data_IF_912869190234
#
_entry.id   IF_912869190234
#
_cell.length_a   1.000
_cell.length_b   1.000
_cell.length_c   1.000
_cell.angle_alpha   90.00
_cell.angle_beta   90.00
_cell.angle_gamma   90.00
#
_symmetry.space_group_name_H-M   'P 1'
#
loop_
_entity.id
_entity.type
_entity.pdbx_description
1 polymer ?
#
# COMPACT_ATOMS: atom_id res chain seq x y z
N UNK A 1 -16.04 17.49 -11.55
CA UNK A 1 -15.29 15.87 -10.98
C UNK A 1 -15.26 15.30 -12.45
N UNK A 2 -13.96 15.42 -12.95
CA UNK A 2 -13.58 15.02 -14.04
C UNK A 2 -14.13 13.39 -14.14
N UNK A 3 -14.61 12.80 -15.03
CA UNK A 3 -15.07 11.39 -14.82
C UNK A 3 -13.75 10.94 -15.70
N UNK A 4 -12.63 10.29 -15.18
CA UNK A 4 -11.85 10.03 -16.04
C UNK A 4 -12.27 9.17 -17.08
N UNK A 5 -12.56 9.77 -17.85
CA UNK A 5 -12.69 8.78 -19.53
C UNK A 5 -11.44 7.88 -19.58
N UNK A 6 -12.13 6.76 -19.53
CA UNK A 6 -11.61 4.93 -19.53
C UNK A 6 -11.44 4.74 -21.04
N UNK A 7 -10.88 5.96 -21.65
CA UNK A 7 -10.61 5.36 -23.17
C UNK A 7 -10.22 4.60 -23.95
N UNK A 8 -8.95 3.73 -22.63
CA UNK A 8 -8.36 2.26 -22.97
C UNK A 8 -8.72 1.35 -22.28
N UNK A 9 -9.54 1.31 -21.46
CA UNK A 9 -10.23 0.17 -21.31
C UNK A 9 -11.58 -0.22 -21.55
N UNK A 10 -12.43 -0.55 -22.74
CA UNK A 10 -13.59 -1.18 -22.76
C UNK A 10 -14.21 -1.57 -21.47
N UNK A 11 -14.92 -0.66 -21.19
CA UNK A 11 -16.04 -0.49 -20.19
C UNK A 11 -17.10 -1.93 -21.37
N UNK A 12 -17.25 -3.15 -20.24
CA UNK A 12 -18.26 -4.03 -20.90
C UNK A 12 -19.44 -3.11 -21.46
N UNK A 13 -20.24 -3.92 -22.04
CA UNK A 13 -21.26 -3.38 -22.88
C UNK A 13 -22.65 -3.51 -21.71
N UNK A 14 -22.15 -4.45 -20.85
CA UNK A 14 -23.18 -5.20 -20.07
C UNK A 14 -23.00 -4.42 -18.57
N UNK A 15 -24.16 -3.54 -17.84
CA UNK A 15 -23.98 -3.35 -16.47
C UNK A 15 -23.89 -4.42 -15.76
N UNK A 16 -22.86 -4.17 -14.53
CA UNK A 16 -23.10 -5.24 -13.23
C UNK A 16 -21.97 -6.93 -13.25
N UNK A 17 -21.04 -6.61 -14.32
CA UNK A 17 -20.18 -7.33 -15.07
C UNK A 17 -18.87 -7.12 -14.22
N UNK A 18 -18.21 -7.54 -13.13
CA UNK A 18 -16.92 -7.69 -12.89
C UNK A 18 -16.05 -8.41 -13.72
N UNK A 19 -15.12 -7.22 -14.42
CA UNK A 19 -14.29 -7.93 -15.54
C UNK A 19 -12.93 -8.46 -14.23
N UNK A 20 -11.91 -9.10 -14.79
CA UNK A 20 -10.95 -10.02 -14.62
C UNK A 20 -9.82 -10.47 -15.49
N UNK A 21 -8.62 -10.08 -15.16
CA UNK A 21 -7.68 -10.25 -16.17
C UNK A 21 -6.52 -11.12 -15.44
N UNK A 22 -6.06 -12.58 -15.02
CA UNK A 22 -6.61 -13.19 -15.82
C UNK A 22 -8.05 -14.04 -15.20
N UNK A 23 -8.96 -14.27 -15.91
CA UNK A 23 -10.83 -14.78 -15.45
C UNK A 23 -10.18 -15.92 -13.91
N UNK A 24 -11.55 -15.42 -12.91
CA UNK A 24 -11.65 -15.99 -11.86
C UNK A 24 -11.37 -17.13 -11.84
N UNK A 25 -11.55 -18.40 -12.70
CA UNK A 25 -11.05 -19.29 -13.03
C UNK A 25 -9.95 -20.01 -12.83
N UNK A 26 -9.31 -19.36 -13.31
CA UNK A 26 -7.65 -19.45 -13.14
C UNK A 26 -6.94 -19.18 -12.07
N UNK A 27 -7.38 -18.44 -11.15
CA UNK A 27 -6.46 -18.23 -9.89
C UNK A 27 -6.21 -19.20 -8.89
N UNK A 28 -6.80 -20.09 -8.48
CA UNK A 28 -6.33 -20.91 -7.72
C UNK A 28 -4.75 -21.82 -8.13
N UNK A 29 -5.55 -21.95 -9.35
CA UNK A 29 -4.30 -22.70 -10.08
C UNK A 29 -3.39 -21.66 -10.39
N UNK A 30 -3.19 -20.79 -10.57
CA UNK A 30 -2.21 -20.21 -10.80
C UNK A 30 -2.07 -19.54 -8.86
N UNK A 31 -2.39 -19.50 -8.38
CA UNK A 31 -1.35 -19.35 -7.01
C UNK A 31 -1.34 -20.42 -6.15
N UNK A 32 -1.90 -21.51 -6.71
CA UNK A 32 -0.51 -22.72 -5.75
C UNK A 32 0.46 -23.26 -6.80
N UNK A 33 0.63 -22.24 -8.25
CA UNK A 33 1.96 -22.82 -9.15
C UNK A 33 3.16 -21.92 -8.06
N UNK A 34 2.52 -20.12 -7.60
CA UNK A 34 3.44 -19.84 -6.73
C UNK A 34 3.48 -19.79 -5.54
N UNK A 35 2.65 -20.99 -5.27
CA UNK A 35 3.19 -21.01 -3.80
C UNK A 35 4.10 -21.68 -3.07
N UNK A 36 4.82 -22.17 -4.40
CA UNK A 36 5.94 -23.46 -3.85
C UNK A 36 6.98 -22.44 -3.83
N UNK A 37 7.22 -21.32 -3.29
CA UNK A 37 8.08 -20.19 -2.94
C UNK A 37 8.18 -19.69 -1.87
N UNK A 38 7.43 -20.60 -0.84
CA UNK A 38 7.41 -19.49 0.23
C UNK A 38 8.88 -19.78 1.57
N UNK A 39 9.08 -18.14 1.42
CA UNK A 39 10.32 -18.06 1.97
C UNK A 39 10.56 -17.40 3.33
N UNK A 40 11.43 -17.57 4.28
CA UNK A 40 11.80 -17.16 5.74
C UNK A 40 12.07 -15.75 5.77
N UNK A 41 11.73 -14.94 4.46
CA UNK A 41 11.44 -13.15 4.54
C UNK A 41 9.81 -13.23 4.84
N UNK A 42 8.89 -14.22 4.05
CA UNK A 42 7.33 -13.82 4.45
C UNK A 42 7.04 -14.14 5.96
N UNK A 43 7.64 -15.15 6.72
CA UNK A 43 7.57 -14.85 7.98
C UNK A 43 7.29 -13.53 8.54
N UNK A 44 8.25 -12.81 8.50
CA UNK A 44 8.38 -11.29 9.01
C UNK A 44 7.39 -10.17 8.88
N UNK A 45 6.87 -10.30 7.57
CA UNK A 45 5.89 -9.92 7.14
C UNK A 45 4.42 -10.05 7.84
N UNK A 46 4.52 -11.65 7.65
CA UNK A 46 2.99 -11.93 8.18
C UNK A 46 3.15 -11.60 10.02
N UNK A 47 3.91 -11.83 10.32
CA UNK A 47 4.25 -11.36 11.82
C UNK A 47 3.90 -10.18 11.96
N UNK A 48 4.49 -9.06 11.01
CA UNK A 48 4.02 -7.60 11.32
C UNK A 48 2.17 -7.35 10.86
N UNK A 49 2.09 -8.04 9.92
CA UNK A 49 0.49 -7.97 9.40
C UNK A 49 -0.69 -8.67 10.99
N UNK A 50 0.00 -9.93 11.26
CA UNK A 50 -0.75 -10.11 12.68
C UNK A 50 -0.79 -9.04 13.98
N UNK A 51 0.54 -8.97 14.27
CA UNK A 51 0.54 -8.00 15.15
C UNK A 51 -0.07 -6.80 15.11
N UNK A 52 -0.07 -6.05 13.87
CA UNK A 52 -0.77 -5.14 13.35
C UNK A 52 -2.09 -5.35 13.69
N UNK A 53 -2.94 -6.06 13.01
CA UNK A 53 -3.93 -6.39 12.94
C UNK A 53 -4.77 -6.68 14.58
N UNK A 54 -4.33 -7.41 15.33
CA UNK A 54 -4.15 -7.63 16.75
C UNK A 54 -4.40 -6.68 17.86
N UNK A 55 -3.02 -5.47 17.37
CA UNK A 55 -2.69 -4.44 18.31
C UNK A 55 -3.29 -2.96 18.04
N UNK A 56 -3.75 -3.04 16.82
CA UNK A 56 -4.75 -2.04 16.30
C UNK A 56 -5.78 -1.92 15.67
N UNK A 57 -6.11 -3.09 14.86
CA UNK A 57 -7.39 -3.27 14.61
C UNK A 57 -8.63 -4.21 15.47
N UNK A 58 -7.50 -4.73 16.31
CA UNK A 58 -8.03 -5.16 17.55
C UNK A 58 -9.26 -6.59 16.88
N UNK A 59 -8.75 -7.21 15.93
CA UNK A 59 -9.73 -8.48 15.44
C UNK A 59 -8.74 -9.42 15.95
N UNK A 60 -9.23 -10.79 16.23
CA UNK A 60 -8.76 -12.15 16.07
C UNK A 60 -8.08 -12.77 15.05
N UNK A 61 -6.97 -12.91 15.48
CA UNK A 61 -5.61 -12.96 14.58
C UNK A 61 -5.11 -15.00 14.67
N UNK A 62 -4.99 -15.79 13.54
CA UNK A 62 -4.56 -16.93 13.43
C UNK A 62 -3.06 -17.18 14.38
N UNK A 63 -2.85 -18.37 14.85
CA UNK A 63 -1.73 -18.47 15.26
C UNK A 63 -0.49 -18.60 13.97
N UNK A 64 0.41 -17.88 14.27
CA UNK A 64 1.57 -17.96 13.20
C UNK A 64 2.10 -19.17 12.32
N UNK A 65 1.89 -19.24 11.41
CA UNK A 65 2.01 -20.60 10.24
C UNK A 65 2.36 -19.64 8.94
N UNK A 66 3.43 -20.74 8.46
CA UNK A 66 3.59 -19.89 6.92
C UNK A 66 2.73 -20.70 6.03
N UNK A 67 1.41 -19.63 5.42
CA UNK A 67 0.56 -20.04 4.22
C UNK A 67 0.70 -19.36 3.15
N UNK A 68 -0.05 -19.58 1.96
CA UNK A 68 -0.22 -18.92 1.03
C UNK A 68 -0.62 -17.42 1.41
N UNK A 69 -0.25 -16.43 0.38
CA UNK A 69 -0.84 -15.37 0.87
C UNK A 69 -1.74 -14.72 -0.24
N UNK A 70 -2.85 -13.70 -0.21
CA UNK A 70 -3.63 -13.30 -0.94
C UNK A 70 -3.54 -12.16 -0.82
N UNK A 71 -2.98 -10.76 -1.33
CA UNK A 71 -2.42 -9.85 -0.83
C UNK A 71 -3.59 -8.76 -1.82
N UNK A 72 -4.26 -7.87 -1.21
CA UNK A 72 -4.85 -6.15 -1.76
C UNK A 72 -4.09 -5.32 -0.93
N UNK A 73 -4.66 -4.28 -1.88
CA UNK A 73 -4.80 -2.78 -0.93
C UNK A 73 -5.21 -1.92 -1.61
N UNK A 74 -5.39 -0.68 -0.93
CA UNK A 74 -5.17 0.83 -0.97
C UNK A 74 -5.17 1.67 -0.35
N UNK A 75 -5.02 3.07 -0.54
CA UNK A 75 -4.73 3.93 0.60
C UNK A 75 -5.78 3.78 1.93
N UNK A 76 -6.15 4.62 2.73
CA UNK A 76 -6.86 4.51 3.90
C UNK A 76 -7.73 5.32 3.79
N UNK A 77 -8.53 5.48 2.96
CA UNK A 77 -9.41 5.66 2.07
C UNK A 77 -10.91 5.31 2.88
N UNK A 78 -11.80 5.73 2.23
CA UNK A 78 -13.36 4.96 2.23
C UNK A 78 -13.74 4.00 1.31
N UNK A 79 -13.67 3.02 1.10
CA UNK A 79 -13.50 2.04 -0.06
C UNK A 79 -15.12 2.23 -0.53
N UNK A 80 -15.16 2.71 -1.88
CA UNK A 80 -16.32 2.28 -2.19
C UNK A 80 -16.69 1.28 -3.05
N UNK A 81 -17.67 1.09 -3.70
CA UNK A 81 -17.76 -0.31 -4.01
C UNK A 81 -16.90 -1.03 -4.73
N UNK A 82 -16.35 -0.20 -5.76
CA UNK A 82 -14.71 -0.62 -6.74
C UNK A 82 -13.47 -1.28 -5.95
N UNK A 83 -13.25 -0.24 -4.75
CA UNK A 83 -12.36 -0.44 -4.29
C UNK A 83 -12.92 -1.95 -2.95
N UNK A 84 -13.71 -1.96 -2.53
CA UNK A 84 -14.54 -2.80 -2.02
C UNK A 84 -14.58 -4.38 -2.65
N UNK A 85 -14.81 -4.47 -3.49
CA UNK A 85 -15.06 -5.98 -4.39
C UNK A 85 -13.53 -6.15 -4.79
N UNK A 86 -12.80 -5.70 -4.79
CA UNK A 86 -11.41 -6.50 -4.50
C UNK A 86 -11.11 -7.06 -3.30
N UNK A 87 -11.51 -6.15 -1.81
CA UNK A 87 -11.42 -6.94 -0.56
C UNK A 87 -12.32 -8.12 -0.42
N UNK A 88 -13.17 -8.03 -1.44
CA UNK A 88 -14.40 -9.33 -0.98
C UNK A 88 -13.92 -10.71 -1.66
N UNK A 89 -13.53 -10.07 -3.10
CA UNK A 89 -12.88 -11.12 -3.70
C UNK A 89 -11.52 -11.69 -3.11
N UNK A 90 -10.39 -11.19 -2.74
CA UNK A 90 -9.35 -11.51 -2.39
C UNK A 90 -9.48 -11.93 -1.07
N UNK A 91 -10.55 -12.13 -0.59
CA UNK A 91 -10.74 -12.96 0.91
C UNK A 91 -11.57 -14.05 0.79
N UNK A 92 -12.37 -14.01 -0.30
CA UNK A 92 -13.02 -15.53 -0.52
C UNK A 92 -12.25 -16.32 -1.27
N UNK A 93 -11.28 -15.86 -2.07
CA UNK A 93 -10.00 -16.62 -2.78
C UNK A 93 -9.50 -17.37 -1.99
N UNK A 94 -8.67 -16.59 -0.64
CA UNK A 94 -7.64 -16.77 0.09
C UNK A 94 -8.72 -17.98 0.89
N UNK A 95 -10.15 -17.45 1.05
CA UNK A 95 -10.52 -19.23 2.16
C UNK A 95 -11.07 -20.16 1.17
N UNK A 96 -11.10 -19.96 -0.27
CA UNK A 96 -11.01 -21.01 -0.96
C UNK A 96 -9.52 -22.08 -0.99
N UNK A 97 -8.61 -21.55 -0.62
CA UNK A 97 -7.01 -22.05 -0.51
C UNK A 97 -6.25 -22.00 0.80
N UNK A 98 -7.52 -21.70 1.52
CA UNK A 98 -6.96 -21.63 2.92
C UNK A 98 -5.86 -20.86 3.56
N UNK A 99 -5.45 -19.80 2.28
CA UNK A 99 -4.82 -19.25 2.29
C UNK A 99 -5.21 -17.39 3.58
N UNK A 100 -3.95 -16.97 3.96
CA UNK A 100 -4.23 -15.80 4.43
C UNK A 100 -4.00 -14.54 3.48
N UNK A 101 -5.63 -14.04 3.60
CA UNK A 101 -5.83 -12.39 2.59
C UNK A 101 -5.43 -11.38 3.79
N UNK A 102 -4.25 -10.77 3.14
CA UNK A 102 -4.13 -9.12 3.21
C UNK A 102 -4.00 -8.48 3.11
N UNK A 103 -5.15 -6.96 3.15
CA UNK A 103 -5.10 -5.90 3.11
C UNK A 103 -3.78 -5.08 3.53
N UNK A 104 -2.79 -4.75 2.49
CA UNK A 104 -2.14 -3.69 2.60
C UNK A 104 -2.41 -2.35 2.54
N UNK A 105 -2.00 -1.67 3.36
CA UNK A 105 -2.46 -0.39 4.12
C UNK A 105 -1.63 1.10 3.16
N UNK A 106 -1.72 1.50 2.24
CA UNK A 106 -0.97 2.68 1.42
C UNK A 106 -0.89 4.10 2.60
N UNK A 107 -0.87 3.53 3.84
CA UNK A 107 -0.60 4.96 4.93
C UNK A 107 0.54 5.80 4.61
N UNK A 108 1.75 5.70 3.79
CA UNK A 108 2.87 6.06 3.05
C UNK A 108 2.41 7.34 2.38
N UNK A 109 1.55 7.40 1.40
CA UNK A 109 0.17 8.07 0.30
C UNK A 109 0.02 8.92 0.55
N UNK A 110 -0.88 10.13 -0.11
CA UNK A 110 -1.77 11.21 0.31
C UNK A 110 -2.82 11.11 0.12
N UNK A 111 -4.04 10.67 0.28
CA UNK A 111 -5.77 10.74 0.09
C UNK A 111 -6.38 11.72 1.15
N UNK A 112 -8.00 11.54 0.78
CA UNK A 112 -8.80 12.02 0.92
C UNK A 112 -9.59 10.90 1.89
N UNK A 113 -9.64 11.75 3.13
CA UNK A 113 -10.51 11.19 4.42
C UNK A 113 -12.07 11.14 4.37
N UNK A 114 -12.42 11.68 3.58
CA UNK A 114 -14.53 12.23 3.69
C UNK A 114 -14.78 10.62 2.86
N UNK A 115 -15.94 10.47 3.66
CA UNK A 115 -16.68 9.65 3.55
C UNK A 115 -17.62 10.08 3.01
N UNK A 116 -18.11 9.58 2.13
CA UNK A 116 -18.95 9.54 0.75
C UNK A 116 -20.14 8.83 0.75
N UNK A 117 -21.62 9.13 1.29
CA UNK A 117 -23.00 8.09 1.69
C UNK A 117 -23.90 8.85 0.79
N UNK A 118 -24.85 7.67 0.56
CA UNK A 118 -25.97 8.76 -0.04
C UNK A 118 -27.18 8.30 1.02
N UNK A 119 -27.81 10.09 0.85
CA UNK A 119 -28.35 10.35 1.58
C UNK A 119 -30.35 10.61 0.76
N UNK A 120 -31.01 10.49 1.76
CA UNK A 120 -32.12 11.05 1.24
C UNK A 120 -32.82 12.50 1.48
N UNK A 121 -32.61 13.56 0.42
CA UNK A 121 -33.06 14.98 1.49
C UNK A 121 -34.00 15.15 0.00
N UNK A 122 -35.24 16.00 0.60
CA UNK A 122 -36.22 16.47 0.11
C UNK A 122 -36.96 15.21 -1.24
N UNK A 123 -37.41 14.06 -0.33
CA UNK A 123 -37.03 12.96 -1.30
C UNK A 123 -36.75 12.03 -2.43
N UNK A 124 -35.26 12.72 -2.30
CA UNK A 124 -34.72 12.59 -3.80
C UNK A 124 -32.95 12.63 -3.02
N UNK A 125 -32.32 11.04 -4.08
CA UNK A 125 -31.20 10.90 -3.42
C UNK A 125 -30.13 12.05 -3.65
N UNK A 126 -28.90 12.07 -2.57
CA UNK A 126 -28.28 13.03 -2.74
C UNK A 126 -27.09 12.20 -1.90
N UNK A 127 -25.76 13.14 -2.36
CA UNK A 127 -24.10 12.58 -1.55
C UNK A 127 -24.44 13.17 -0.74
N UNK A 128 -23.86 13.11 0.54
CA UNK A 128 -23.42 13.75 1.13
C UNK A 128 -22.02 13.57 2.34
N UNK A 129 -21.23 14.39 2.48
CA UNK A 129 -19.71 14.00 2.62
C UNK A 129 -19.50 14.38 4.02
N UNK A 130 -18.45 13.05 4.79
CA UNK A 130 -18.51 13.22 6.58
C UNK A 130 -17.27 13.44 6.20
N UNK A 131 -16.25 14.21 7.14
CA UNK A 131 -14.95 14.32 7.61
C UNK A 131 -14.30 13.97 9.16
N UNK A 132 -13.51 13.40 9.02
CA UNK A 132 -12.90 13.05 10.39
C UNK A 132 -11.57 13.91 10.79
N UNK A 133 -11.05 14.58 9.59
CA UNK A 133 -10.38 15.69 10.44
C UNK A 133 -10.42 16.42 9.19
N UNK A 134 -9.98 17.69 9.39
CA UNK A 134 -9.69 19.10 9.00
C UNK A 134 -8.47 19.08 7.81
N UNK A 135 -8.95 19.09 6.71
CA UNK A 135 -8.29 19.70 5.32
C UNK A 135 -6.58 19.02 5.23
N UNK A 136 -5.77 17.63 5.95
CA UNK A 136 -4.35 17.72 5.64
C UNK A 136 -4.27 16.85 4.43
N UNK A 137 -4.92 16.85 3.41
CA UNK A 137 -4.77 16.11 1.96
C UNK A 137 -3.33 16.23 1.52
N UNK A 138 -2.77 17.17 2.18
CA UNK A 138 -1.07 17.15 1.45
C UNK A 138 -0.04 16.21 1.77
N UNK A 139 -0.64 15.60 3.68
CA UNK A 139 0.37 15.04 4.34
C UNK A 139 0.20 13.39 3.85
N UNK A 140 1.14 12.32 3.91
CA UNK A 140 0.97 10.78 3.78
C UNK A 140 -0.09 10.78 4.99
N UNK A 141 -1.09 9.92 5.28
CA UNK A 141 -1.77 9.10 6.41
C UNK A 141 -0.63 9.19 7.84
N UNK A 142 0.19 8.58 7.48
CA UNK A 142 0.73 7.64 8.27
C UNK A 142 1.41 9.04 9.45
N UNK A 143 1.46 10.18 9.17
CA UNK A 143 1.92 11.40 9.74
C UNK A 143 0.68 12.27 9.97
N UNK A 144 -0.57 12.08 9.36
CA UNK A 144 -1.81 12.35 9.78
C UNK A 144 -2.27 12.01 11.38
N UNK A 145 -1.95 13.39 12.43
CA UNK A 145 -3.17 12.75 13.83
C UNK A 145 -4.18 12.30 13.86
N UNK A 146 -4.53 11.36 14.25
CA UNK A 146 -5.53 10.73 14.52
C UNK A 146 -6.60 11.77 15.37
N UNK A 147 -7.81 12.09 14.79
CA UNK A 147 -8.70 12.33 15.24
C UNK A 147 -9.25 12.36 16.92
N UNK A 148 -9.56 13.06 17.60
CA UNK A 148 -9.88 13.17 18.78
C UNK A 148 -11.03 12.33 19.18
N UNK A 149 -11.26 11.78 20.39
CA UNK A 149 -12.37 10.62 20.63
C UNK A 149 -13.33 11.47 20.11
N UNK A 150 -13.51 12.42 20.68
CA UNK A 150 -15.18 13.57 20.35
C UNK A 150 -15.46 13.54 18.86
N UNK A 151 -14.41 14.26 18.09
CA UNK A 151 -14.88 13.56 16.36
C UNK A 151 -15.08 12.75 16.13
N UNK A 152 -14.56 11.84 16.67
CA UNK A 152 -14.67 10.01 15.81
C UNK A 152 -16.01 9.85 16.22
N UNK A 153 -16.40 9.80 17.55
CA UNK A 153 -17.96 9.95 18.29
C UNK A 153 -18.86 10.18 17.60
N UNK A 154 -18.60 11.90 16.89
CA UNK A 154 -19.56 12.75 16.19
C UNK A 154 -19.55 12.28 15.05
N UNK A 155 -18.22 11.72 14.36
CA UNK A 155 -18.29 11.11 12.78
C UNK A 155 -19.40 9.74 12.98
N UNK A 156 -19.37 8.63 13.90
CA UNK A 156 -19.86 7.76 13.66
C UNK A 156 -21.60 7.71 14.37
N UNK A 157 -21.86 8.76 14.86
CA UNK A 157 -22.97 8.99 15.63
C UNK A 157 -23.80 9.64 14.18
N UNK A 158 -23.09 10.69 13.03
CA UNK A 158 -23.95 11.18 11.94
C UNK A 158 -23.54 9.84 11.09
N UNK A 159 -22.75 9.23 10.91
CA UNK A 159 -22.97 7.95 9.98
C UNK A 159 -23.86 7.14 10.04
N UNK A 160 -24.49 6.97 11.75
CA UNK A 160 -25.40 6.10 12.49
C UNK A 160 -27.17 6.65 11.96
N UNK A 161 -27.07 8.23 12.50
CA UNK A 161 -28.49 8.77 12.02
C UNK A 161 -29.04 9.04 10.88
N UNK A 162 -28.00 9.38 9.88
CA UNK A 162 -28.86 9.35 8.48
C UNK A 162 -28.46 8.06 7.58
N UNK A 163 -28.63 6.95 8.23
CA UNK A 163 -28.66 5.99 7.45
C UNK A 163 -28.94 4.51 8.46
N UNK A 164 -30.57 4.73 8.76
CA UNK A 164 -31.04 3.86 9.70
C UNK A 164 -30.83 2.09 8.96
N UNK A 165 -30.59 2.06 7.18
CA UNK A 165 -30.45 0.85 6.58
C UNK A 165 -29.23 -0.02 6.28
N UNK A 166 -27.98 1.28 6.86
CA UNK A 166 -26.79 1.03 6.20
C UNK A 166 -25.75 0.61 7.79
N UNK A 167 -25.87 -0.93 8.17
CA UNK A 167 -24.93 -1.68 8.91
C UNK A 167 -24.74 -0.98 10.47
N UNK A 168 -25.91 -0.16 10.68
CA UNK A 168 -26.59 0.23 12.04
C UNK A 168 -25.71 -0.32 13.22
N UNK A 169 -26.23 -1.52 13.28
CA UNK A 169 -25.69 -2.71 14.43
C UNK A 169 -24.24 -2.63 14.39
N UNK A 170 -23.28 -2.65 12.76
CA UNK A 170 -21.87 -2.58 13.01
C UNK A 170 -21.59 -1.44 13.56
N UNK A 171 -21.96 -0.05 13.16
CA UNK A 171 -21.43 1.61 13.55
C UNK A 171 -21.73 1.53 15.36
N UNK A 172 -23.23 0.96 16.17
CA UNK A 172 -23.24 0.91 17.25
C UNK A 172 -22.32 0.07 18.22
N UNK A 173 -21.71 -1.12 17.69
CA UNK A 173 -20.48 -1.88 18.02
C UNK A 173 -19.46 -1.25 18.04
N UNK A 174 -19.07 -0.53 17.01
CA UNK A 174 -17.64 0.00 17.00
C UNK A 174 -17.86 1.27 17.99
N UNK A 175 -18.92 2.07 17.77
CA UNK A 175 -19.23 3.06 19.04
C UNK A 175 -18.39 2.74 20.24
N UNK A 176 -19.13 1.84 20.63
CA UNK A 176 -19.22 0.76 21.83
C UNK A 176 -17.76 0.61 22.14
N UNK A 177 -16.75 0.24 21.25
CA UNK A 177 -15.19 0.00 21.62
C UNK A 177 -14.44 0.97 21.50
N UNK A 178 -14.52 2.21 21.03
CA UNK A 178 -13.74 3.63 20.98
C UNK A 178 -13.35 4.43 22.49
N UNK A 179 -12.13 4.07 22.28
CA UNK A 179 -11.57 4.60 23.93
C UNK A 179 -10.34 5.81 23.38
N UNK A 180 -9.85 6.78 24.20
CA UNK A 180 -9.29 8.08 24.06
C UNK A 180 -7.45 7.38 24.12
N UNK A 181 -7.07 8.08 22.99
CA UNK A 181 -5.76 7.77 22.91
C UNK A 181 -5.56 6.53 22.36
N UNK A 182 -6.27 5.69 21.89
CA UNK A 182 -6.25 4.27 20.69
C UNK A 182 -5.87 4.28 19.91
N UNK A 183 -5.55 5.27 18.45
CA UNK A 183 -5.04 5.58 17.54
C UNK A 183 -4.07 6.45 17.69
N UNK A 184 -2.63 5.62 16.59
CA UNK A 184 -1.74 6.97 16.69
C UNK A 184 -1.54 7.87 15.86
N UNK A 185 -2.25 7.60 14.49
CA UNK A 185 -2.33 8.68 13.14
C UNK A 185 -3.91 7.94 12.18
N UNK A 186 -4.12 9.10 11.20
CA UNK A 186 -5.48 8.94 10.75
C UNK A 186 -5.86 7.69 10.35
N UNK A 187 -4.91 6.98 9.53
CA UNK A 187 -4.78 5.88 9.49
C UNK A 187 -5.32 4.68 9.63
N UNK A 188 -4.69 4.35 11.14
CA UNK A 188 -5.06 3.41 12.40
C UNK A 188 -7.06 3.77 12.63
N UNK A 189 -6.88 4.90 12.70
CA UNK A 189 -8.62 5.31 12.90
C UNK A 189 -9.63 4.79 11.92
N UNK A 190 -9.14 4.98 10.42
CA UNK A 190 -9.90 4.78 9.72
C UNK A 190 -9.85 3.27 8.93
N UNK A 191 -8.90 2.97 9.64
CA UNK A 191 -8.70 1.17 8.95
C UNK A 191 -9.47 0.33 10.26
N UNK A 192 -9.45 1.10 11.39
CA UNK A 192 -9.96 0.00 12.46
C UNK A 192 -11.64 0.28 12.29
N UNK A 193 -12.13 1.61 11.80
CA UNK A 193 -13.62 1.83 11.43
C UNK A 193 -14.10 0.79 10.03
N UNK A 194 -13.51 0.99 9.23
CA UNK A 194 -13.57 0.46 8.18
C UNK A 194 -13.22 -1.65 7.89
N UNK A 195 -12.18 -1.90 9.18
CA UNK A 195 -12.38 -3.45 9.29
C UNK A 195 -13.43 -3.94 10.16
N UNK A 196 -14.12 -3.14 10.83
CA UNK A 196 -14.83 -3.60 11.88
C UNK A 196 -16.61 -3.87 10.65
N UNK A 197 -16.35 -2.75 9.80
CA UNK A 197 -17.65 -3.02 8.65
C UNK A 197 -17.29 -4.41 7.99
N UNK A 198 -16.42 -4.43 7.65
CA UNK A 198 -15.53 -5.78 6.94
C UNK A 198 -15.82 -6.73 7.52
N UNK A 199 -15.75 -7.37 9.01
CA UNK A 199 -15.80 -7.72 9.94
C UNK A 199 -17.36 -8.37 9.67
N UNK A 200 -18.55 -7.30 9.54
CA UNK A 200 -19.90 -8.01 9.86
C UNK A 200 -20.43 -7.99 8.83
N UNK A 201 -19.18 -8.24 7.90
CA UNK A 201 -19.77 -8.42 6.21
C UNK A 201 -19.28 -10.39 6.48
N UNK A 202 -18.83 -10.69 7.85
CA UNK A 202 -18.02 -11.92 7.69
C UNK A 202 -16.34 -11.73 6.53
N UNK A 203 -16.26 -10.55 6.48
CA UNK A 203 -14.50 -10.46 5.83
C UNK A 203 -13.39 -10.36 7.18
N UNK A 204 -12.72 -10.75 7.45
CA UNK A 204 -11.94 -11.25 8.32
C UNK A 204 -10.29 -11.03 7.15
N UNK A 205 -9.94 -9.48 7.25
CA UNK A 205 -8.80 -9.74 6.27
C UNK A 205 -7.49 -9.47 7.77
N UNK A 206 -5.96 -9.85 7.72
CA UNK A 206 -5.11 -9.24 7.99
C UNK A 206 -4.58 -7.69 7.34
N UNK A 207 -4.48 -7.04 8.43
CA UNK A 207 -3.53 -5.73 8.03
C UNK A 207 -2.11 -5.31 7.66
N UNK A 208 -1.59 -4.94 6.76
CA UNK A 208 -0.13 -4.36 7.27
C UNK A 208 -0.12 -2.96 6.88
N UNK A 209 0.52 -2.22 7.21
CA UNK A 209 0.39 -0.80 6.59
C UNK A 209 2.21 -0.85 6.09
N UNK A 210 1.69 -0.13 4.69
CA UNK A 210 3.39 0.27 3.99
C UNK A 210 4.49 0.38 4.95
N UNK A 211 4.35 1.79 6.02
CA UNK A 211 4.91 2.17 7.09
C UNK A 211 5.43 1.02 7.95
N UNK A 212 5.07 -0.08 8.47
CA UNK A 212 5.09 -1.06 9.27
C UNK A 212 5.86 -2.03 7.84
N UNK A 213 5.61 -2.53 6.98
CA UNK A 213 6.32 -3.22 6.00
C UNK A 213 7.62 -2.59 5.64
N UNK A 214 8.03 -1.28 5.01
CA UNK A 214 9.06 -0.83 4.67
C UNK A 214 9.70 -0.53 6.39
N UNK A 215 9.76 -1.06 7.11
CA UNK A 215 10.57 -1.33 8.42
C UNK A 215 11.18 -2.18 8.98
N UNK A 216 10.77 -3.61 8.03
CA UNK A 216 11.52 -4.71 8.00
C UNK A 216 12.57 -4.72 7.64
N UNK A 217 13.25 -6.26 8.37
CA UNK A 217 14.62 -6.71 7.07
C UNK A 217 14.51 -6.77 6.22
N UNK A 218 13.33 -7.85 6.18
CA UNK A 218 13.40 -7.98 4.50
C UNK A 218 13.39 -6.86 3.34
N UNK A 219 12.20 -5.89 3.77
CA UNK A 219 12.32 -4.58 2.99
C UNK A 219 13.70 -3.76 3.01
N UNK A 220 14.73 -3.26 3.61
CA UNK A 220 15.52 -3.03 3.94
C UNK A 220 16.31 -3.59 2.99
N UNK A 221 16.97 -4.83 2.96
CA UNK A 221 17.47 -6.14 2.37
C UNK A 221 17.31 -5.68 0.80
N UNK A 222 15.59 -5.68 0.79
CA UNK A 222 15.73 -5.67 -0.59
C UNK A 222 15.68 -3.65 -1.02
N UNK A 223 16.06 -3.21 -0.47
CA UNK A 223 16.35 -1.80 -1.11
C UNK A 223 17.79 -1.81 -1.01
N UNK A 224 18.12 -2.24 -0.30
CA UNK A 224 19.80 -2.31 -0.11
C UNK A 224 20.45 -2.69 -1.55
N UNK A 225 19.85 -3.89 -1.91
CA UNK A 225 20.19 -4.43 -3.08
C UNK A 225 19.91 -3.74 -4.32
N UNK A 226 19.04 -3.21 -4.10
CA UNK A 226 18.59 -2.06 -5.65
C UNK A 226 19.67 -1.24 -5.32
N UNK A 227 20.12 -0.26 -4.23
CA UNK A 227 21.07 0.98 -3.81
C UNK A 227 22.50 0.72 -4.21
N UNK A 228 22.98 -1.07 -4.25
CA UNK A 228 24.17 -1.56 -4.56
C UNK A 228 24.35 -1.80 -5.99
N UNK A 229 22.73 -1.75 -6.74
CA UNK A 229 23.30 -2.23 -8.24
C UNK A 229 22.08 -0.78 -9.01
N UNK A 230 22.26 0.06 -8.63
CA UNK A 230 21.39 1.29 -8.57
C UNK A 230 21.71 1.73 -10.16
N UNK A 231 22.96 1.90 -11.17
CA UNK A 231 23.08 2.04 -12.08
C UNK A 231 22.23 0.90 -12.88
N UNK A 232 22.41 -0.27 -13.21
CA UNK A 232 21.16 -0.82 -14.02
C UNK A 232 20.36 -1.41 -13.57
N UNK A 233 19.56 -0.99 -12.33
CA UNK A 233 18.68 -1.22 -11.61
C UNK A 233 17.64 0.15 -12.80
N UNK A 234 17.86 1.36 -12.12
CA UNK A 234 17.60 2.63 -12.85
C UNK A 234 17.39 2.78 -14.54
N UNK A 235 18.57 2.08 -14.81
CA UNK A 235 18.26 2.09 -16.53
C UNK A 235 17.00 1.04 -16.91
N UNK A 236 16.95 -0.08 -16.30
CA UNK A 236 16.25 -1.14 -16.62
C UNK A 236 14.84 -0.67 -15.98
N UNK A 237 14.49 0.13 -15.27
CA UNK A 237 13.20 0.83 -14.38
C UNK A 237 13.07 1.87 -15.45
N UNK A 238 13.82 2.83 -15.70
CA UNK A 238 13.72 3.47 -17.20
C UNK A 238 13.34 3.65 -17.93
N UNK A 239 13.88 2.11 -18.74
CA UNK A 239 13.52 1.60 -19.87
C UNK A 239 11.87 1.28 -19.86
N UNK A 240 11.96 0.33 -18.94
CA UNK A 240 10.28 -0.31 -18.98
C UNK A 240 9.01 0.71 -18.69
N UNK A 241 9.76 1.72 -17.49
CA UNK A 241 8.26 2.83 -18.03
C UNK A 241 8.28 3.94 -19.08
N UNK A 242 9.92 4.19 -20.03
CA UNK A 242 9.90 4.41 -21.28
C UNK A 242 9.18 3.50 -22.03
N UNK A 243 9.12 2.43 -22.27
CA UNK A 243 7.95 1.78 -23.40
C UNK A 243 6.26 1.68 -22.71
N UNK A 244 6.33 1.81 -21.54
CA UNK A 244 4.91 1.90 -21.50
C UNK A 244 4.45 3.38 -21.59
N UNK A 245 5.20 4.34 -21.99
CA UNK A 245 4.75 5.55 -22.27
C UNK A 245 3.86 5.79 -23.37
N UNK A 246 4.04 4.88 -24.80
CA UNK A 246 3.94 4.79 -26.04
C UNK A 246 2.31 4.21 -26.22
N UNK A 247 1.52 4.13 -25.12
CA UNK A 247 0.43 3.12 -25.06
C UNK A 247 -1.31 3.43 -24.77
N UNK A 248 -0.62 4.34 -23.56
CA UNK A 248 -2.08 5.24 -22.34
C UNK A 248 -1.40 6.24 -21.94
N UNK A 249 -2.65 6.88 -21.83
CA UNK A 249 -2.79 9.00 -20.76
C UNK A 249 -1.81 8.26 -19.36
N UNK A 250 -1.63 7.49 -19.10
CA UNK A 250 -0.80 7.63 -17.59
C UNK A 250 1.08 7.27 -18.02
N UNK A 251 1.56 8.32 -17.41
CA UNK A 251 2.79 8.41 -17.15
C UNK A 251 3.39 8.00 -16.11
N UNK A 252 4.08 6.96 -16.09
CA UNK A 252 4.98 6.58 -14.88
C UNK A 252 6.21 7.83 -15.15
N UNK A 253 6.55 7.87 -13.50
CA UNK A 253 7.36 9.30 -13.52
C UNK A 253 9.28 8.44 -13.96
N UNK A 254 9.46 8.49 -15.07
CA UNK A 254 11.31 8.50 -15.17
C UNK A 254 12.18 8.78 -14.10
N UNK A 255 12.93 7.72 -13.13
CA UNK A 255 14.10 8.04 -12.62
C UNK A 255 14.75 9.28 -13.35
N UNK A 256 15.29 10.62 -12.37
CA UNK A 256 16.47 11.20 -12.93
C UNK A 256 17.55 10.43 -12.48
N UNK A 257 18.38 10.47 -13.75
CA UNK A 257 19.89 9.96 -13.76
C UNK A 257 20.71 11.11 -13.90
N UNK A 258 22.03 11.33 -13.78
CA UNK A 258 23.06 12.33 -13.76
C UNK A 258 24.51 11.52 -14.26
N UNK A 259 24.61 11.18 -15.08
CA UNK A 259 25.59 10.59 -15.67
C UNK A 259 26.90 10.72 -15.77
N UNK A 260 27.35 11.99 -15.72
CA UNK A 260 28.13 12.73 -15.46
C UNK A 260 28.50 12.44 -13.59
N UNK A 261 28.14 12.78 -13.46
CA UNK A 261 28.40 12.76 -11.73
C UNK A 261 27.92 11.44 -10.80
N UNK A 262 27.54 10.54 -12.04
CA UNK A 262 27.05 8.92 -11.41
C UNK A 262 26.40 9.17 -10.20
N UNK A 263 25.32 9.87 -10.31
CA UNK A 263 24.15 10.23 -9.26
C UNK A 263 22.79 9.41 -10.31
N UNK A 264 22.12 8.60 -8.95
CA UNK A 264 21.16 8.45 -9.64
C UNK A 264 19.69 8.46 -9.05
N UNK A 265 18.54 8.36 -9.13
CA UNK A 265 17.51 8.62 -8.37
C UNK A 265 16.79 7.42 -8.11
N UNK A 266 16.85 6.58 -7.16
CA UNK A 266 16.30 5.29 -6.75
C UNK A 266 15.00 5.28 -6.79
N UNK A 267 14.22 4.24 -6.44
CA UNK A 267 12.89 4.27 -6.56
C UNK A 267 11.89 4.07 -5.07
N UNK A 268 12.58 4.86 -4.31
CA UNK A 268 12.11 5.34 -3.02
C UNK A 268 12.16 6.52 -2.77
N UNK A 269 11.37 6.60 -1.56
CA UNK A 269 11.17 8.19 -0.89
C UNK A 269 11.86 8.01 0.73
N UNK A 270 12.73 8.85 0.62
CA UNK A 270 13.03 9.17 2.29
C UNK A 270 12.26 10.48 2.69
N UNK A 271 11.30 9.85 4.14
CA UNK A 271 10.23 10.60 4.70
C UNK A 271 10.49 11.56 5.67
N UNK A 272 10.15 12.83 5.87
CA UNK A 272 10.89 13.44 7.08
C UNK A 272 10.25 12.78 8.53
N UNK A 273 10.36 13.77 9.58
CA UNK A 273 9.44 13.36 10.54
C UNK A 273 8.39 14.28 10.56
N UNK A 274 8.24 15.07 9.94
CA UNK A 274 7.41 15.64 9.51
C UNK A 274 6.43 15.51 8.06
N UNK A 275 6.66 14.32 7.56
CA UNK A 275 5.60 13.70 6.72
C UNK A 275 5.94 14.52 4.98
N UNK A 276 7.24 14.90 4.81
CA UNK A 276 7.61 15.48 3.59
C UNK A 276 8.71 14.25 2.56
N UNK A 277 7.97 13.65 1.88
CA UNK A 277 8.59 12.90 1.01
C UNK A 277 9.68 13.69 -0.17
N UNK A 278 11.12 13.42 0.33
CA UNK A 278 11.93 13.37 -0.49
C UNK A 278 12.96 11.95 -0.99
N UNK A 279 12.63 12.39 -2.73
CA UNK A 279 12.90 11.66 -3.33
C UNK A 279 14.98 10.83 -2.77
N UNK A 280 14.81 9.39 -2.78
CA UNK A 280 16.05 8.76 -2.73
C UNK A 280 17.19 9.12 -3.87
N UNK A 281 18.19 9.53 -3.53
CA UNK A 281 19.26 9.38 -4.66
C UNK A 281 20.71 8.85 -3.98
N UNK A 282 21.26 8.20 -5.35
CA UNK A 282 22.52 7.56 -4.57
C UNK A 282 24.11 7.97 -5.43
N UNK A 283 25.04 8.43 -5.39
CA UNK A 283 25.78 8.81 -5.89
C UNK A 283 27.01 7.90 -5.79
N UNK A 284 27.38 6.98 -6.58
CA UNK A 284 28.33 6.05 -6.92
C UNK A 284 29.99 6.60 -7.60
N UNK A 285 30.53 6.75 -6.52
CA UNK A 285 32.31 6.68 -6.82
C UNK A 285 32.62 5.79 -6.24
N UNK A 286 33.99 5.90 -7.21
CA UNK A 286 34.93 4.59 -7.21
C UNK A 286 35.05 3.74 -6.07
N UNK A 287 35.49 5.01 -4.84
CA UNK A 287 35.26 4.20 -3.52
C UNK A 287 34.40 4.11 -2.16
N UNK A 288 33.17 5.05 -3.21
CA UNK A 288 32.58 5.62 -1.64
C UNK A 288 30.74 5.66 -2.33
N UNK A 289 29.89 5.01 -1.30
CA UNK A 289 28.24 5.24 -1.95
C UNK A 289 27.98 6.03 -0.82
N UNK A 290 27.46 7.23 -1.61
CA UNK A 290 26.83 8.79 -0.74
C UNK A 290 25.28 8.42 -1.33
N UNK A 291 24.37 8.40 -0.13
CA UNK A 291 22.77 8.56 -0.01
C UNK A 291 22.30 9.78 0.11
N UNK A 292 21.65 10.17 -0.63
CA UNK A 292 21.19 11.79 -0.54
C UNK A 292 19.53 12.18 -0.76
N UNK A 293 18.77 12.78 0.30
CA UNK A 293 17.65 12.96 -0.06
C UNK A 293 17.30 14.11 -0.38
N UNK A 294 16.70 14.58 -1.91
CA UNK A 294 16.69 15.51 -2.58
C UNK A 294 18.36 15.53 -2.84
N UNK A 295 18.74 16.84 -2.39
CA UNK A 295 20.15 17.18 -2.63
C UNK A 295 20.82 17.01 -1.04
N UNK A 296 20.65 16.43 -0.21
CA UNK A 296 21.07 16.33 0.93
C UNK A 296 21.59 14.79 1.44
N UNK A 297 22.63 15.13 1.79
CA UNK A 297 23.66 13.54 2.01
C UNK A 297 23.47 13.34 3.54
N UNK A 298 23.23 11.92 3.67
CA UNK A 298 22.36 11.60 4.81
C UNK A 298 23.56 10.32 5.40
N UNK A 299 24.24 9.60 4.52
CA UNK A 299 24.96 8.59 4.67
C UNK A 299 25.78 8.85 3.22
N UNK A 300 27.38 8.20 3.91
CA UNK A 300 28.21 7.73 3.34
C UNK A 300 29.41 6.88 3.67
N UNK A 301 29.38 5.80 2.67
CA UNK A 301 30.30 4.65 3.15
C UNK A 301 30.70 3.94 2.11
N UNK A 302 31.14 2.50 2.62
CA UNK A 302 31.54 1.44 1.45
C UNK A 302 30.13 0.34 1.90
N UNK A 303 29.39 0.39 0.94
CA UNK A 303 28.14 -0.35 0.96
C UNK A 303 28.04 -1.67 0.05
N UNK A 304 29.37 -2.48 0.01
CA UNK A 304 29.69 -3.20 -1.06
C UNK A 304 28.77 -4.58 -0.31
N UNK A 305 28.93 -4.61 0.95
CA UNK A 305 28.52 -5.92 2.03
C UNK A 305 26.94 -5.36 2.44
N UNK A 306 25.76 -6.11 1.82
CA UNK A 306 24.33 -5.97 1.93
C UNK A 306 23.98 -5.67 3.39
N UNK A 307 24.57 -6.64 4.22
CA UNK A 307 23.58 -6.98 5.54
C UNK A 307 24.39 -5.56 6.35
N UNK A 308 25.58 -5.51 6.42
CA UNK A 308 26.37 -4.19 6.84
C UNK A 308 25.29 -2.46 6.84
N UNK A 309 25.69 -3.00 5.09
CA UNK A 309 24.38 -1.51 5.06
C UNK A 309 23.21 -1.18 5.12
N UNK A 310 22.50 -2.71 5.36
CA UNK A 310 21.18 -2.46 6.14
C UNK A 310 21.06 -1.64 7.16
N UNK A 311 21.96 -2.11 7.77
CA UNK A 311 22.56 -1.42 9.36
C UNK A 311 22.81 -0.08 9.39
N UNK A 312 23.73 0.11 8.46
CA UNK A 312 24.02 1.67 8.34
C UNK A 312 23.27 2.60 7.44
N UNK A 313 21.94 2.12 6.57
CA UNK A 313 21.33 2.90 5.98
C UNK A 313 20.01 3.30 7.40
N UNK A 314 19.27 1.90 7.98
CA UNK A 314 18.69 2.15 8.91
C UNK A 314 18.85 3.10 10.13
N UNK A 315 20.39 2.88 10.84
CA UNK A 315 20.58 3.94 11.58
C UNK A 315 21.27 5.50 11.19
N UNK A 316 21.74 5.42 9.90
CA UNK A 316 21.07 6.86 9.05
C UNK A 316 19.75 7.68 9.11
N UNK A 317 18.95 6.68 8.94
CA UNK A 317 17.51 7.21 8.72
C UNK A 317 17.09 7.14 9.94
N UNK A 318 17.50 6.87 11.29
CA UNK A 318 17.47 7.14 12.54
C UNK A 318 17.78 8.34 13.10
N UNK A 319 19.08 8.64 12.82
CA UNK A 319 19.88 9.91 13.45
C UNK A 319 18.98 11.23 13.20
N UNK A 320 18.67 11.19 11.68
CA UNK A 320 17.74 12.22 11.47
C UNK A 320 16.41 12.24 11.67
N UNK A 321 15.28 10.99 11.96
CA UNK A 321 14.53 10.70 12.26
C UNK A 321 13.53 10.55 11.06
N UNK A 322 14.35 9.98 9.79
CA UNK A 322 13.43 9.54 9.02
C UNK A 322 13.46 8.28 8.12
N UNK A 323 12.81 8.26 7.01
CA UNK A 323 11.65 6.82 7.30
C UNK A 323 12.17 6.93 5.98
N UNK A 324 12.71 5.48 5.39
CA UNK A 324 12.67 4.76 4.03
C UNK A 324 11.11 4.50 3.35
N UNK A 325 10.24 4.85 2.14
CA UNK A 325 9.32 4.47 1.64
C UNK A 325 9.33 3.79 0.41
N UNK A 326 8.62 3.13 -0.18
CA UNK A 326 8.93 2.31 -1.91
C UNK A 326 8.18 3.43 -2.77
N UNK A 327 8.26 3.87 -3.81
CA UNK A 327 7.70 4.07 -4.51
C UNK A 327 6.22 3.29 -5.08
N UNK A 328 5.73 3.90 -5.82
CA UNK A 328 4.51 2.73 -6.44
C UNK A 328 4.76 1.79 -6.94
N UNK A 329 5.45 2.10 -7.82
CA UNK A 329 5.85 0.54 -8.95
C UNK A 329 6.73 -0.69 -8.19
N UNK A 330 7.79 0.45 -7.30
CA UNK A 330 8.56 -0.36 -6.38
C UNK A 330 7.15 -1.61 -5.39
N UNK A 331 6.89 -0.93 -4.73
CA UNK A 331 5.65 -1.33 -3.73
C UNK A 331 5.02 -2.40 -4.52
N UNK A 332 4.33 -2.39 -5.43
CA UNK A 332 4.27 -3.54 -6.07
C UNK A 332 4.78 -4.48 -6.73
N UNK A 333 6.48 -3.95 -7.12
CA UNK A 333 7.51 -5.36 -7.29
C UNK A 333 7.76 -5.98 -6.13
N UNK A 334 8.07 -5.38 -4.69
CA UNK A 334 8.29 -6.21 -3.50
C UNK A 334 6.86 -6.82 -3.36
N UNK A 335 5.89 -6.26 -3.27
CA UNK A 335 4.75 -7.02 -2.77
C UNK A 335 5.02 -8.38 -3.34
N UNK A 336 4.92 -8.41 -5.06
CA UNK A 336 4.99 -9.39 -5.44
C UNK A 336 5.64 -10.37 -5.36
N UNK A 337 7.04 -10.24 -5.70
CA UNK A 337 8.21 -11.09 -5.01
C UNK A 337 7.85 -11.72 -3.64
N UNK A 338 7.88 -10.63 -2.58
CA UNK A 338 8.32 -11.21 -1.53
C UNK A 338 6.97 -11.33 -0.54
N UNK A 339 5.87 -11.18 -0.65
CA UNK A 339 4.35 -11.19 0.47
C UNK A 339 3.56 -11.66 -0.63
N UNK A 340 3.04 -11.63 -1.45
CA UNK A 340 2.10 -12.27 -2.37
C UNK A 340 2.59 -13.31 -3.19
N UNK A 341 1.47 -14.41 -2.86
CA UNK A 341 1.66 -15.77 -4.13
C UNK A 341 0.04 -15.06 -4.84
N UNK A 342 -0.72 -14.23 -4.37
CA UNK A 342 -1.66 -14.11 -5.45
C UNK A 342 -1.62 -11.90 -5.13
N UNK A 343 -1.54 -11.33 -6.08
CA UNK A 343 -1.78 -9.61 -5.80
C UNK A 343 -2.77 -9.63 -6.70
N UNK A 344 -3.90 -8.76 -5.69
CA UNK A 344 -4.99 -8.05 -6.49
C UNK A 344 -4.83 -6.93 -6.77
N UNK A 345 -4.83 -6.22 -7.73
CA UNK A 345 -5.25 -4.84 -8.20
C UNK A 345 -6.63 -4.42 -8.30
N UNK A 346 -6.67 -2.71 -7.99
CA UNK A 346 -7.72 -2.40 -8.79
C UNK A 346 -6.73 -1.67 -10.62
N UNK A 347 -7.99 -1.09 -11.43
CA UNK A 347 -7.44 -0.99 -12.83
C UNK A 347 -6.38 0.33 -12.61
N UNK A 348 -6.60 0.92 -11.75
CA UNK A 348 -5.25 1.44 -11.50
C UNK A 348 -3.30 1.16 -11.34
N UNK A 349 -3.47 -0.21 -11.12
CA UNK A 349 -2.99 -1.43 -11.12
C UNK A 349 -2.01 -1.87 -12.46
N UNK A 350 -3.37 -1.96 -13.10
CA UNK A 350 -3.26 -2.63 -14.40
C UNK A 350 -2.26 -1.58 -15.32
N UNK A 351 -1.84 -0.58 -15.12
CA UNK A 351 -1.35 0.02 -15.76
C UNK A 351 0.30 -0.23 -15.14
N UNK A 352 0.19 -0.97 -13.95
CA UNK A 352 1.87 -0.94 -13.85
C UNK A 352 2.51 -2.45 -13.91
N UNK A 353 1.42 -3.39 -14.07
CA UNK A 353 1.71 -4.75 -14.37
C UNK A 353 2.79 -5.24 -15.50
N UNK A 354 2.52 -4.36 -16.68
CA UNK A 354 3.48 -4.41 -17.39
C UNK A 354 5.24 -4.09 -17.61
N UNK A 355 4.99 -2.71 -16.53
CA UNK A 355 6.34 -2.16 -16.31
C UNK A 355 7.04 -3.03 -15.43
N UNK A 356 6.50 -3.94 -14.18
CA UNK A 356 6.86 -4.49 -13.29
C UNK A 356 7.06 -6.04 -14.09
N UNK A 357 6.51 -6.36 -14.46
CA UNK A 357 6.47 -7.53 -15.21
C UNK A 357 8.18 -7.58 -16.34
N UNK A 358 8.57 -6.50 -17.27
CA UNK A 358 9.42 -6.16 -17.55
C UNK A 358 10.66 -6.04 -16.85
N UNK A 359 10.66 -5.56 -15.28
CA UNK A 359 11.78 -5.42 -14.48
C UNK A 359 11.80 -6.70 -13.97
N UNK A 360 10.60 -7.48 -13.40
CA UNK A 360 10.72 -8.81 -13.20
C UNK A 360 11.51 -9.36 -13.70
N UNK A 361 11.30 -9.54 -15.43
CA UNK A 361 12.48 -10.09 -16.14
C UNK A 361 13.66 -9.91 -16.66
N UNK A 362 14.03 -8.39 -16.67
CA UNK A 362 14.86 -8.25 -17.18
C UNK A 362 15.97 -7.96 -15.76
N UNK A 363 15.76 -7.65 -14.90
CA UNK A 363 16.58 -7.63 -13.62
C UNK A 363 16.69 -8.72 -12.76
N UNK A 364 15.59 -9.16 -12.30
CA UNK A 364 15.29 -10.39 -11.59
C UNK A 364 15.82 -12.07 -12.45
N UNK A 365 15.24 -12.03 -13.57
CA UNK A 365 15.50 -12.69 -14.17
C UNK A 365 14.18 -14.14 -13.90
N UNK A 366 12.91 -13.55 -13.46
CA UNK A 366 11.84 -14.45 -13.38
C UNK A 366 10.69 -14.41 -14.24
#
# INVERSE_FOLDING_TARGET
>A
MTIKTLNSLSLPVENDVLLTVPQFTDWAKLTEKNSKLVTQSRKELLRAAINYTKTTIDMPCPTEDLRCTVVTGHQPEWHHCGIAAKSIVSYHLAQKLGAYCIHLILDHDTGSSKLRMPVIQKNKWAIKEFELENDCDKLPFEFRSSAQLDQILTFVDACVADHKYFCQSAWQEIRAKLTIGRFRNLADTIMFLQAKVYAKMGIDMLYLPVSKMSSTKVFLHFAASIIKDAEFFVNIYNKATGNSRNNDGYKPRILKIDSINKTFELPFWVVSSHGKRMPLFVNINRTETILLADDREFLRGDLGNIDLSCFEIKEALQRHGWYLRPKALTLTLFVRMYFADWFVHGIGGAKYEPIVDCILKEYFGI
#
